data_IF_088725599277
#
_entry.id   IF_088725599277
#
_cell.length_a   1.000
_cell.length_b   1.000
_cell.length_c   1.000
_cell.angle_alpha   90.00
_cell.angle_beta   90.00
_cell.angle_gamma   90.00
#
_symmetry.space_group_name_H-M   'P 1'
#
loop_
_entity.id
_entity.type
_entity.pdbx_description
1 polymer ?
#
# COMPACT_ATOMS: atom_id res chain seq x y z
N UNK A 1 4.61 29.84 0.23
CA UNK A 1 5.13 28.70 0.70
C UNK A 1 4.17 27.52 2.00
N UNK A 2 3.47 28.56 3.09
CA UNK A 2 2.50 27.58 3.44
C UNK A 2 1.74 26.30 2.47
N UNK A 3 1.28 27.00 1.59
CA UNK A 3 0.28 26.02 0.65
C UNK A 3 0.96 24.73 -0.49
N UNK A 4 2.21 25.22 -0.40
CA UNK A 4 2.97 24.10 -0.80
C UNK A 4 3.55 23.07 -0.10
N UNK A 5 3.68 23.46 1.09
CA UNK A 5 4.05 22.41 2.46
C UNK A 5 2.55 21.69 2.80
N UNK A 6 1.42 22.39 2.66
CA UNK A 6 0.15 21.67 3.45
C UNK A 6 -0.18 20.86 2.00
N UNK A 7 0.02 20.82 0.80
CA UNK A 7 -0.25 20.28 -0.63
C UNK A 7 0.50 18.67 -0.30
N UNK A 8 1.98 18.79 -0.03
CA UNK A 8 2.96 17.31 0.17
C UNK A 8 2.28 16.66 1.32
N UNK A 9 2.02 17.55 2.54
CA UNK A 9 1.54 16.73 3.42
C UNK A 9 0.43 16.50 3.31
N UNK A 10 -1.06 16.64 2.98
CA UNK A 10 -1.79 16.34 2.33
C UNK A 10 -1.59 15.27 1.31
N UNK A 11 -1.35 14.96 0.41
CA UNK A 11 -0.90 13.83 -0.41
C UNK A 11 0.17 12.66 0.21
N UNK A 12 1.09 13.24 1.24
CA UNK A 12 1.33 11.78 1.87
C UNK A 12 0.26 11.41 2.84
N UNK A 13 -0.20 12.10 3.32
CA UNK A 13 -1.70 11.77 4.14
C UNK A 13 -2.59 10.76 3.49
N UNK A 14 -3.42 11.27 2.22
CA UNK A 14 -3.87 10.10 1.38
C UNK A 14 -3.10 9.22 1.07
N UNK A 15 -1.89 9.26 0.50
CA UNK A 15 -0.79 8.33 0.46
C UNK A 15 -0.32 6.75 1.19
N UNK A 16 -0.53 7.64 2.82
CA UNK A 16 -0.35 6.71 3.84
C UNK A 16 -1.76 5.95 4.28
N UNK A 17 -3.08 6.33 4.17
CA UNK A 17 -4.16 5.76 4.09
C UNK A 17 -4.81 5.12 2.63
N UNK A 18 -4.40 4.91 1.49
CA UNK A 18 -3.99 4.31 0.46
C UNK A 18 -3.20 2.90 0.29
N UNK A 19 -2.00 3.21 1.23
CA UNK A 19 -1.21 1.76 1.22
C UNK A 19 -1.79 1.35 2.67
N UNK A 20 -2.31 2.07 3.82
CA UNK A 20 -2.86 1.39 4.76
C UNK A 20 -4.03 0.26 4.58
N UNK A 21 -4.54 0.22 3.11
CA UNK A 21 -5.50 -0.90 2.92
C UNK A 21 -5.25 -2.15 2.51
N UNK A 22 -5.54 -2.87 3.31
CA UNK A 22 -4.24 -4.17 3.15
C UNK A 22 -5.34 -5.22 2.32
N UNK A 23 -5.43 -5.31 1.28
CA UNK A 23 -6.21 -5.94 -0.03
C UNK A 23 -6.03 -7.51 0.35
N UNK A 24 -4.70 -8.08 0.36
CA UNK A 24 -4.26 -9.69 0.54
C UNK A 24 -4.58 -9.35 1.74
N UNK A 25 -4.68 -8.87 2.97
CA UNK A 25 -5.34 -9.59 4.20
C UNK A 25 -6.67 -9.31 4.31
N UNK A 26 -7.80 -8.17 3.96
CA UNK A 26 -8.92 -7.81 3.95
C UNK A 26 -10.05 -8.72 2.81
N UNK A 27 -9.42 -8.96 1.84
CA UNK A 27 -10.52 -9.56 0.51
C UNK A 27 -10.37 -11.19 0.93
N UNK A 28 -9.36 -11.74 1.27
CA UNK A 28 -9.88 -13.40 1.98
C UNK A 28 -10.16 -13.11 2.84
N UNK A 29 -10.27 -12.62 3.99
CA UNK A 29 -10.52 -12.70 5.34
C UNK A 29 -12.25 -12.25 5.34
N UNK A 30 -12.57 -11.43 4.37
CA UNK A 30 -13.87 -10.66 4.14
C UNK A 30 -15.16 -11.68 3.39
N UNK A 31 -14.13 -11.82 2.25
CA UNK A 31 -14.83 -12.63 0.99
C UNK A 31 -14.88 -14.24 1.47
N UNK A 32 -13.77 -14.74 1.86
CA UNK A 32 -13.55 -16.20 1.98
C UNK A 32 -13.38 -16.71 3.22
N UNK A 33 -13.32 -16.39 4.59
CA UNK A 33 -13.12 -16.09 5.77
C UNK A 33 -11.33 -17.01 6.48
N UNK A 34 -11.26 -16.61 5.64
CA UNK A 34 -9.16 -16.96 5.80
C UNK A 34 -8.53 -15.79 6.27
N UNK A 35 -8.16 -15.88 7.59
CA UNK A 35 -6.90 -15.28 7.79
C UNK A 35 -5.84 -15.50 7.46
N UNK A 36 -5.42 -14.91 6.61
CA UNK A 36 -3.19 -15.08 6.11
C UNK A 36 -2.06 -14.67 7.00
N UNK A 37 -2.83 -14.04 8.00
CA UNK A 37 -1.71 -13.44 9.15
C UNK A 37 -1.65 -14.83 9.55
N UNK A 38 -2.47 -14.94 10.14
CA UNK A 38 -2.81 -16.39 11.17
C UNK A 38 -2.22 -17.53 10.43
N UNK A 39 -2.83 -17.74 9.54
CA UNK A 39 -2.26 -19.55 8.43
C UNK A 39 -1.70 -19.09 7.85
N UNK A 40 -0.92 -17.88 7.58
CA UNK A 40 0.21 -17.98 6.76
C UNK A 40 1.18 -18.67 7.57
N UNK A 41 2.26 -19.27 6.81
CA UNK A 41 3.61 -19.82 7.55
C UNK A 41 4.28 -18.43 8.26
N UNK A 42 5.26 -17.39 7.61
CA UNK A 42 5.84 -16.43 7.93
C UNK A 42 4.57 -15.19 8.38
N UNK A 43 3.74 -15.84 8.52
CA UNK A 43 2.38 -14.67 9.29
C UNK A 43 2.45 -12.98 8.32
N UNK A 44 2.93 -13.10 6.87
CA UNK A 44 2.71 -11.87 6.41
C UNK A 44 1.63 -11.80 5.26
N UNK A 45 1.04 -10.39 5.39
CA UNK A 45 -0.18 -10.04 5.17
C UNK A 45 0.15 -9.86 3.69
N UNK A 46 0.29 -10.97 2.61
CA UNK A 46 0.87 -10.65 1.19
C UNK A 46 0.08 -11.65 0.49
N UNK A 47 0.21 -11.38 -1.14
CA UNK A 47 -0.51 -12.28 -2.23
C UNK A 47 0.10 -13.18 -2.14
N UNK A 48 1.49 -13.52 -1.73
CA UNK A 48 2.10 -15.03 -0.97
C UNK A 48 1.10 -15.87 -0.35
N UNK A 49 0.74 -15.40 0.52
CA UNK A 49 -0.14 -16.46 1.42
C UNK A 49 -1.56 -16.26 1.28
N UNK A 50 -1.95 -15.26 0.38
CA UNK A 50 -3.25 -15.50 -0.32
C UNK A 50 -3.54 -16.59 -1.44
N UNK A 51 -1.90 -16.58 -1.95
CA UNK A 51 -1.93 -17.99 -3.00
C UNK A 51 -1.84 -18.91 -2.31
N UNK A 52 -1.29 -19.46 -1.00
CA UNK A 52 -0.96 -20.74 -0.61
C UNK A 52 -2.06 -20.77 -0.15
N UNK A 53 -3.05 -19.86 0.72
CA UNK A 53 -3.93 -20.39 1.67
C UNK A 53 -5.47 -20.12 0.62
N UNK A 54 -5.06 -19.92 -0.20
CA UNK A 54 -7.18 -19.76 -0.81
C UNK A 54 -6.59 -19.42 -2.18
N UNK A 55 -5.97 -19.39 -3.16
CA UNK A 55 -5.94 -19.71 -4.88
C UNK A 55 -5.20 -18.99 -5.38
N UNK A 56 -4.37 -19.17 -6.33
CA UNK A 56 -3.75 -17.99 -7.54
C UNK A 56 -4.16 -17.23 -8.01
N UNK A 57 -5.58 -16.86 -7.81
CA UNK A 57 -6.25 -16.11 -8.82
C UNK A 57 -6.42 -15.13 -7.85
N UNK A 58 -6.96 -15.28 -6.77
CA UNK A 58 -7.24 -14.45 -6.05
C UNK A 58 -5.48 -13.20 -5.45
N UNK A 59 -5.00 -14.39 -5.40
CA UNK A 59 -3.65 -13.85 -5.03
C UNK A 59 -3.16 -12.55 -5.75
N UNK A 60 -3.26 -13.22 -7.29
CA UNK A 60 -2.72 -12.18 -8.83
C UNK A 60 -3.82 -11.02 -7.92
N UNK A 61 -5.03 -11.37 -8.00
CA UNK A 61 -6.00 -9.88 -7.51
C UNK A 61 -5.36 -8.85 -6.43
N UNK A 62 -5.44 -9.40 -4.98
CA UNK A 62 -4.54 -9.05 -4.46
C UNK A 62 -3.43 -8.09 -4.57
N UNK A 63 -2.17 -8.81 -5.80
CA UNK A 63 -1.52 -8.16 -6.05
C UNK A 63 -1.82 -6.47 -6.77
N UNK A 64 -2.11 -7.21 -7.63
CA UNK A 64 -2.67 -5.62 -8.81
C UNK A 64 -3.25 -4.53 -7.74
N UNK A 65 -4.24 -4.96 -6.89
CA UNK A 65 -4.72 -3.86 -5.94
C UNK A 65 -3.88 -3.49 -5.01
N UNK A 66 -3.14 -3.80 -4.51
CA UNK A 66 -1.65 -3.71 -3.57
C UNK A 66 -0.56 -2.89 -4.07
N UNK A 67 -0.40 -3.40 -6.04
CA UNK A 67 0.21 -2.61 -6.43
C UNK A 67 -0.26 -1.13 -6.84
N UNK A 68 -1.34 -1.12 -7.24
CA UNK A 68 -2.19 -0.23 -7.60
C UNK A 68 -2.27 0.97 -6.40
N UNK A 69 -2.27 0.64 -5.22
CA UNK A 69 -2.76 1.03 -3.71
C UNK A 69 -1.09 2.49 -3.73
N UNK A 70 -0.03 1.76 -4.62
CA UNK A 70 0.95 2.52 -4.56
C UNK A 70 1.19 3.41 -6.02
N UNK A 71 0.52 2.83 -6.44
CA UNK A 71 0.45 3.51 -8.04
C UNK A 71 0.18 4.74 -8.07
N UNK A 72 -1.14 4.45 -7.75
CA UNK A 72 -2.52 5.66 -8.16
C UNK A 72 -1.91 7.15 -7.07
N UNK A 73 -1.56 7.07 -5.80
CA UNK A 73 -0.88 8.41 -5.12
C UNK A 73 0.39 8.60 -5.80
N UNK A 74 1.28 8.15 -5.79
CA UNK A 74 2.17 8.51 -6.68
C UNK A 74 2.57 8.98 -8.05
N UNK A 75 1.57 8.45 -8.77
CA UNK A 75 0.91 8.84 -9.91
C UNK A 75 0.42 10.33 -10.33
N UNK A 76 -0.58 10.45 -8.93
CA UNK A 76 -1.22 11.81 -8.39
C UNK A 76 -0.41 12.80 -8.40
N UNK A 77 0.48 12.81 -7.02
CA UNK A 77 1.60 13.09 -7.02
C UNK A 77 2.45 14.13 -7.96
N UNK A 78 2.69 13.53 -8.78
CA UNK A 78 3.44 13.36 -9.85
C UNK A 78 2.60 14.61 -10.89
N UNK A 79 1.37 15.08 -10.96
CA UNK A 79 0.08 15.91 -11.38
C UNK A 79 0.40 16.86 -10.80
N UNK A 80 -0.15 16.79 -9.75
CA UNK A 80 -0.26 17.90 -8.76
C UNK A 80 0.38 18.47 -7.92
N UNK A 81 1.58 17.80 -7.48
CA UNK A 81 2.58 18.30 -6.92
C UNK A 81 4.07 18.71 -8.14
N UNK A 82 4.51 20.03 -7.59
CA UNK A 82 5.01 20.85 -8.79
C UNK A 82 6.33 20.68 -8.79
N UNK A 83 6.72 20.13 -7.77
CA UNK A 83 8.80 19.87 -7.34
C UNK A 83 9.03 18.45 -6.96
N UNK A 84 9.26 17.69 -7.56
CA UNK A 84 9.58 16.20 -7.52
C UNK A 84 11.26 16.38 -6.68
N UNK A 85 11.99 17.53 -7.03
CA UNK A 85 13.51 17.92 -6.49
C UNK A 85 13.35 17.82 -4.69
N UNK A 86 11.85 18.49 -4.21
CA UNK A 86 11.98 18.55 -2.89
C UNK A 86 12.11 17.14 -2.29
N UNK A 87 12.71 17.33 -1.04
CA UNK A 87 13.03 16.04 0.59
C UNK A 87 11.23 15.72 1.08
N UNK A 88 10.23 16.91 0.52
CA UNK A 88 8.78 16.49 0.80
C UNK A 88 8.10 15.27 -0.24
N UNK A 89 8.62 15.36 -1.48
CA UNK A 89 8.19 14.63 -2.38
C UNK A 89 8.65 13.13 -2.16
N UNK A 90 9.42 12.69 -1.91
CA UNK A 90 10.13 11.67 -1.41
C UNK A 90 9.20 11.14 0.02
N UNK A 91 8.81 11.84 0.94
CA UNK A 91 8.00 11.14 1.64
C UNK A 91 6.83 10.85 1.19
N UNK A 92 6.01 11.85 0.30
CA UNK A 92 4.87 11.47 -0.48
C UNK A 92 4.78 10.29 -0.91
N UNK A 93 6.08 10.39 -2.15
CA UNK A 93 6.05 8.73 -2.66
C UNK A 93 6.07 7.33 -1.77
N UNK A 94 7.01 8.06 -0.44
CA UNK A 94 7.39 6.85 0.74
C UNK A 94 6.08 6.24 1.48
N UNK A 95 4.57 7.23 0.93
CA UNK A 95 3.89 7.20 2.36
C UNK A 95 3.28 5.31 2.05
N UNK A 96 2.57 4.96 0.64
CA UNK A 96 1.76 3.76 0.94
C UNK A 96 2.60 2.51 1.28
N UNK A 97 3.83 2.76 0.78
CA UNK A 97 4.37 1.78 1.43
C UNK A 97 5.03 1.94 2.85
N UNK A 98 4.50 3.22 3.34
CA UNK A 98 4.57 3.13 5.39
C UNK A 98 3.22 2.92 5.76
N UNK A 99 2.21 3.08 4.67
CA UNK A 99 0.39 2.61 5.41
C UNK A 99 0.94 1.01 5.13
N UNK A 100 1.30 0.26 4.39
CA UNK A 100 1.11 -0.84 4.20
C UNK A 100 2.30 -1.42 5.23
N UNK A 101 3.17 -1.00 5.80
CA UNK A 101 3.99 -1.47 6.65
C UNK A 101 3.35 -1.28 8.06
N UNK A 102 3.21 -0.41 8.59
CA UNK A 102 2.59 0.19 9.63
C UNK A 102 1.20 0.31 9.49
N UNK A 103 0.09 -0.31 9.02
CA UNK A 103 -1.33 -0.33 8.93
C UNK A 103 -1.87 -0.09 10.59
N UNK A 104 -2.89 0.94 10.58
CA UNK A 104 -3.57 0.28 11.78
C UNK A 104 -4.51 -0.64 11.76
N UNK A 105 -4.98 -1.09 10.34
CA UNK A 105 -6.04 -2.30 10.50
C UNK A 105 -5.08 -3.39 11.56
N UNK A 106 -4.17 -3.69 11.11
CA UNK A 106 -3.10 -4.23 11.63
C UNK A 106 -2.01 -4.17 13.23
N UNK A 107 -2.86 -3.13 13.72
CA UNK A 107 -2.18 -2.58 14.98
C UNK A 107 -0.48 -2.17 13.94
N UNK A 108 -0.38 -1.95 13.79
CA UNK A 108 1.15 -0.91 12.46
C UNK A 108 1.66 -2.70 12.56
N UNK A 109 1.49 -3.44 12.62
CA UNK A 109 2.42 -4.15 11.84
C UNK A 109 1.82 -5.65 10.89
N UNK A 110 2.46 -3.95 9.35
CA UNK A 110 1.65 -4.62 8.40
C UNK A 110 2.50 -5.70 7.68
N UNK A 111 2.67 -5.45 6.23
CA UNK A 111 3.76 -6.35 5.63
C UNK A 111 4.94 -5.47 4.93
N UNK A 112 5.45 -6.21 4.08
CA UNK A 112 6.53 -5.64 3.40
C UNK A 112 6.43 -4.81 2.61
N UNK A 113 5.61 -4.45 1.95
CA UNK A 113 5.17 -3.33 1.11
C UNK A 113 5.83 -3.70 -0.24
N UNK A 114 6.14 -4.79 -0.82
CA UNK A 114 7.03 -4.50 -2.13
C UNK A 114 5.51 -4.29 -3.54
N UNK A 115 4.71 -4.97 -3.11
CA UNK A 115 3.75 -4.55 -4.43
C UNK A 115 3.57 -2.80 -4.25
N UNK A 116 3.56 -2.44 -3.36
CA UNK A 116 3.23 -1.27 -3.16
C UNK A 116 4.30 0.16 -3.49
N UNK A 117 5.92 -0.46 -3.32
CA UNK A 117 6.87 0.26 -3.74
C UNK A 117 7.23 -0.58 -5.53
N UNK A 118 6.49 -1.83 -5.48
CA UNK A 118 6.53 -1.54 -7.28
C UNK A 118 5.90 -0.50 -7.64
N UNK A 119 4.46 -0.59 -7.33
CA UNK A 119 3.36 0.55 -7.71
C UNK A 119 3.64 1.74 -8.24
N UNK A 120 4.67 2.32 -6.86
CA UNK A 120 5.47 3.73 -6.62
C UNK A 120 6.36 3.97 -8.08
N UNK A 121 7.12 2.81 -8.01
CA UNK A 121 8.39 2.97 -9.21
C UNK A 121 7.27 3.03 -10.71
N UNK A 122 6.81 2.06 -10.74
CA UNK A 122 5.35 2.08 -12.14
C UNK A 122 5.42 3.59 -12.28
N UNK A 123 4.78 4.17 -11.59
CA UNK A 123 4.36 5.51 -11.49
C UNK A 123 5.17 6.10 -12.20
#
# INVERSE_FOLDING_TARGET
MGNGILKYLLFALAGYVSGSIMYSYLIPKLFCGVDIVKEGEDHNPGMTNVMRCVSVKLGVLCLLLDVAKGFAPAFLAKLYVPDFKNMLFALVIAAPVLGHAFTPILKFKGGKGFASYLGMILA
#
